data_IF_422711632903
#
_entry.id   IF_422711632903
#
_cell.length_a   1.000
_cell.length_b   1.000
_cell.length_c   1.000
_cell.angle_alpha   90.00
_cell.angle_beta   90.00
_cell.angle_gamma   90.00
#
_symmetry.space_group_name_H-M   'P 1'
#
loop_
_entity.id
_entity.type
_entity.pdbx_description
1 polymer ?
#
# COMPACT_ATOMS: atom_id res chain seq x y z
N UNK A 1 -27.35 -8.51 1.09
CA UNK A 1 -26.56 -9.88 0.90
C UNK A 1 -25.14 -9.06 1.75
N UNK A 2 -24.70 -9.69 2.80
CA UNK A 2 -23.67 -9.11 4.14
C UNK A 2 -22.09 -9.34 3.64
N UNK A 3 -21.48 -8.13 3.18
CA UNK A 3 -20.36 -8.30 2.84
C UNK A 3 -19.12 -8.09 3.92
N UNK A 4 -19.19 -9.93 4.20
CA UNK A 4 -17.94 -10.04 5.38
C UNK A 4 -16.92 -8.91 4.96
N UNK A 5 -15.96 -8.54 5.90
CA UNK A 5 -15.28 -7.42 5.74
C UNK A 5 -13.64 -7.74 5.64
N UNK A 6 -13.37 -9.30 4.80
CA UNK A 6 -12.24 -9.45 4.00
C UNK A 6 -12.61 -10.64 2.94
N UNK A 7 -13.09 -10.17 1.53
CA UNK A 7 -13.05 -10.76 0.54
C UNK A 7 -12.38 -11.48 -0.49
N UNK A 8 -11.02 -10.64 0.14
CA UNK A 8 -9.49 -10.89 -0.52
C UNK A 8 -8.53 -11.34 0.31
N UNK A 9 -7.97 -12.37 -0.05
CA UNK A 9 -7.34 -13.33 0.96
C UNK A 9 -5.77 -13.65 0.33
N UNK A 10 -4.61 -13.40 1.20
CA UNK A 10 -3.64 -13.62 0.70
C UNK A 10 -3.40 -15.59 0.42
N UNK A 11 -2.97 -15.78 -0.46
CA UNK A 11 -2.42 -17.32 -0.74
C UNK A 11 -1.11 -17.28 -2.02
N UNK A 12 -0.77 -18.72 -1.81
CA UNK A 12 0.31 -18.96 -2.49
C UNK A 12 -0.39 -19.53 -3.81
N UNK A 13 0.22 -19.49 -4.81
CA UNK A 13 -0.30 -19.62 -5.94
C UNK A 13 -0.19 -21.62 -6.38
N UNK A 14 -1.30 -22.55 -6.59
CA UNK A 14 -0.73 -23.45 -6.47
C UNK A 14 -0.46 -23.59 -8.22
N UNK A 15 -1.60 -23.51 -8.88
CA UNK A 15 -1.55 -23.00 -10.23
C UNK A 15 -1.39 -21.75 -11.57
N UNK A 16 -0.76 -21.79 -12.43
CA UNK A 16 -0.59 -20.24 -13.45
C UNK A 16 -1.85 -19.68 -13.46
N UNK A 17 -1.88 -18.51 -13.00
CA UNK A 17 -3.05 -18.03 -13.75
C UNK A 17 -2.90 -16.60 -13.98
N UNK A 18 -3.76 -16.02 -14.44
CA UNK A 18 -3.77 -14.21 -15.04
C UNK A 18 -4.78 -13.42 -13.96
N UNK A 19 -4.01 -12.61 -13.32
CA UNK A 19 -3.96 -11.41 -13.12
C UNK A 19 -5.29 -10.60 -13.38
N UNK A 20 -6.52 -10.54 -12.44
CA UNK A 20 -7.68 -9.63 -12.89
C UNK A 20 -7.80 -8.27 -13.30
N UNK A 21 -6.72 -7.35 -12.54
CA UNK A 21 -6.69 -6.25 -13.06
C UNK A 21 -5.47 -6.40 -14.11
N UNK A 22 -4.29 -6.49 -14.47
CA UNK A 22 -3.38 -5.97 -15.18
C UNK A 22 -3.66 -7.13 -16.35
N UNK A 23 -3.84 -8.35 -15.81
CA UNK A 23 -4.11 -8.97 -17.31
C UNK A 23 -2.65 -9.78 -17.48
N UNK A 24 -1.52 -9.96 -16.86
CA UNK A 24 -0.57 -10.37 -16.55
C UNK A 24 -0.78 -11.84 -15.73
N UNK A 25 0.57 -12.68 -15.68
CA UNK A 25 0.26 -14.12 -15.58
C UNK A 25 1.03 -13.72 -14.00
N UNK A 26 0.22 -14.86 -13.03
CA UNK A 26 0.90 -15.06 -11.83
C UNK A 26 1.43 -16.62 -11.69
N UNK A 27 2.76 -16.85 -11.35
CA UNK A 27 3.68 -18.21 -11.52
C UNK A 27 3.05 -18.95 -9.94
N UNK A 28 3.28 -19.99 -10.67
CA UNK A 28 3.16 -21.61 -9.42
C UNK A 28 4.05 -20.91 -8.35
N UNK A 29 3.37 -20.92 -6.92
CA UNK A 29 4.81 -20.26 -5.73
C UNK A 29 4.59 -19.00 -5.64
N UNK A 30 4.29 -18.34 -6.55
CA UNK A 30 3.88 -16.82 -6.19
C UNK A 30 2.84 -16.36 -5.16
N UNK A 31 2.68 -15.29 -4.55
CA UNK A 31 2.02 -14.53 -3.42
C UNK A 31 0.76 -13.90 -4.25
N UNK A 32 -0.09 -13.95 -4.12
CA UNK A 32 -1.31 -13.46 -4.84
C UNK A 32 -2.87 -12.97 -4.26
N UNK A 33 -3.39 -12.49 -4.07
CA UNK A 33 -4.81 -12.08 -3.70
C UNK A 33 -5.74 -12.95 -4.32
N UNK A 34 -6.98 -13.37 -3.22
CA UNK A 34 -7.90 -14.44 -4.20
C UNK A 34 -9.37 -13.97 -3.83
N UNK A 35 -10.30 -13.52 -4.26
CA UNK A 35 -11.32 -13.20 -4.10
C UNK A 35 -12.10 -14.33 -3.79
N UNK A 36 -13.21 -14.42 -2.53
CA UNK A 36 -13.91 -15.43 -1.93
C UNK A 36 -15.40 -15.41 -2.90
N UNK A 37 -15.74 -14.22 -3.01
CA UNK A 37 -17.11 -14.03 -3.99
C UNK A 37 -16.97 -14.21 -5.02
N UNK A 38 -16.15 -13.66 -6.29
CA UNK A 38 -15.63 -13.63 -7.19
C UNK A 38 -14.54 -14.96 -7.75
N UNK A 39 -14.16 -15.32 -6.99
CA UNK A 39 -13.33 -16.87 -7.31
C UNK A 39 -11.84 -15.58 -8.29
N UNK A 40 -11.58 -14.59 -8.16
CA UNK A 40 -11.21 -14.34 -8.78
C UNK A 40 -9.20 -14.00 -8.27
N UNK A 41 -8.42 -13.61 -9.14
CA UNK A 41 -7.02 -13.38 -8.25
C UNK A 41 -6.31 -12.46 -9.31
N UNK A 42 -5.66 -11.89 -8.27
CA UNK A 42 -4.68 -10.70 -8.95
C UNK A 42 -3.42 -10.87 -7.98
N UNK A 43 -2.40 -10.26 -8.42
CA UNK A 43 -0.97 -9.68 -7.67
C UNK A 43 -1.44 -8.72 -6.56
N UNK A 44 -0.71 -8.92 -5.56
CA UNK A 44 -0.52 -8.37 -4.17
C UNK A 44 -0.60 -6.72 -4.72
N UNK A 45 0.52 -6.56 -5.15
CA UNK A 45 0.58 -5.17 -5.93
C UNK A 45 -0.70 -4.44 -7.16
N UNK A 46 -1.57 -5.61 -7.16
CA UNK A 46 -2.28 -5.09 -8.63
C UNK A 46 -3.54 -4.81 -8.04
N UNK A 47 -3.67 -4.92 -6.22
CA UNK A 47 -4.69 -4.60 -5.32
C UNK A 47 -5.02 -3.25 -5.27
N UNK A 48 -4.00 -1.94 -5.18
CA UNK A 48 -3.86 -1.22 -5.40
C UNK A 48 -4.12 -0.58 -6.52
N UNK A 49 -3.90 -1.11 -7.96
CA UNK A 49 -4.27 -0.20 -9.10
C UNK A 49 -6.21 -0.42 -9.59
N UNK A 50 -6.68 -1.75 -8.94
CA UNK A 50 -8.09 -1.04 -9.40
C UNK A 50 -8.93 0.23 -8.56
N UNK A 51 -8.49 0.77 -7.97
CA UNK A 51 -9.00 2.18 -7.26
C UNK A 51 -9.93 3.14 -8.25
N UNK A 52 -10.08 2.60 -9.11
CA UNK A 52 -11.42 3.30 -9.65
C UNK A 52 -12.77 3.41 -9.14
N UNK A 53 -12.65 2.35 -7.96
CA UNK A 53 -13.80 1.93 -7.11
C UNK A 53 -13.44 2.44 -5.66
N UNK A 54 -14.43 3.70 -5.24
CA UNK A 54 -13.94 4.28 -4.25
C UNK A 54 -14.73 3.46 -2.99
N UNK A 55 -15.59 2.31 -2.87
CA UNK A 55 -15.73 1.41 -2.05
C UNK A 55 -14.80 0.48 -1.48
N UNK A 56 -13.40 0.57 -2.34
CA UNK A 56 -12.53 -0.37 -1.51
C UNK A 56 -11.32 0.37 -1.06
N UNK A 57 -11.03 1.60 -0.15
CA UNK A 57 -10.94 2.22 0.79
C UNK A 57 -10.73 1.50 1.99
N UNK A 58 -10.55 0.24 2.07
CA UNK A 58 -10.70 -0.33 3.17
C UNK A 58 -9.66 -1.78 3.82
N UNK A 59 -8.73 -1.70 3.09
CA UNK A 59 -7.43 -2.34 3.43
C UNK A 59 -5.88 -1.41 3.64
N UNK A 60 -5.84 -0.14 3.23
CA UNK A 60 -4.83 0.59 3.08
C UNK A 60 -5.47 2.10 3.07
N UNK A 61 -6.38 2.25 3.88
CA UNK A 61 -6.93 3.60 3.71
C UNK A 61 -6.28 4.61 4.43
N UNK A 62 -5.12 4.86 4.71
CA UNK A 62 -4.77 5.89 5.45
C UNK A 62 -3.07 5.38 5.89
N UNK A 63 -2.41 4.26 5.04
CA UNK A 63 -1.13 4.05 4.98
C UNK A 63 -0.51 5.57 4.21
N UNK A 64 0.38 5.86 5.22
CA UNK A 64 1.40 7.16 4.12
C UNK A 64 2.36 7.02 3.34
N UNK A 65 2.99 7.51 2.74
CA UNK A 65 4.11 7.45 1.40
C UNK A 65 5.29 7.66 2.37
N UNK A 66 5.66 6.81 2.39
CA UNK A 66 7.47 7.51 2.77
C UNK A 66 8.46 8.87 1.85
N UNK A 67 8.68 9.59 2.99
CA UNK A 67 9.19 11.03 1.94
C UNK A 67 10.27 10.18 0.99
N UNK A 68 11.17 9.51 1.49
CA UNK A 68 12.42 9.31 0.83
C UNK A 68 12.16 8.23 -0.38
N UNK A 69 11.40 6.98 -0.34
CA UNK A 69 11.49 6.11 -1.35
C UNK A 69 9.72 6.07 -1.58
N UNK A 70 8.86 6.98 -1.61
CA UNK A 70 7.32 6.35 -2.03
C UNK A 70 7.12 5.57 -1.69
N UNK A 71 7.34 4.61 -0.98
CA UNK A 71 6.80 2.82 -0.78
C UNK A 71 5.94 3.38 0.57
N UNK A 72 5.36 2.68 0.70
CA UNK A 72 4.12 2.83 1.92
C UNK A 72 4.44 2.97 2.94
N UNK A 73 4.06 3.70 4.46
CA UNK A 73 4.86 3.75 5.87
C UNK A 73 3.63 3.83 6.55
N UNK A 74 3.91 3.11 7.73
CA UNK A 74 2.82 3.39 8.85
C UNK A 74 2.55 2.43 8.69
N UNK A 75 1.42 1.80 10.29
CA UNK A 75 0.92 0.52 10.67
C UNK A 75 -0.24 0.66 9.20
N UNK A 76 -1.00 -0.33 9.17
CA UNK A 76 -2.24 -0.79 8.57
C UNK A 76 -3.15 -0.27 9.03
N UNK A 77 -3.46 -0.84 10.62
CA UNK A 77 -4.01 0.09 11.31
C UNK A 77 -3.31 1.06 12.54
N UNK A 78 -4.61 2.02 12.77
CA UNK A 78 -3.80 3.03 13.90
C UNK A 78 -4.96 3.03 14.58
N UNK A 79 -4.95 3.18 16.12
CA UNK A 79 -5.40 3.05 17.75
C UNK A 79 -6.73 4.76 17.49
N UNK A 80 -5.88 5.07 16.53
CA UNK A 80 -6.17 7.03 16.57
C UNK A 80 -6.88 7.26 15.04
N UNK A 81 -7.66 6.14 15.16
CA UNK A 81 -8.12 6.28 13.05
C UNK A 81 -9.43 7.30 13.23
N UNK A 82 -10.52 7.24 14.72
CA UNK A 82 -11.36 8.00 14.59
C UNK A 82 -11.35 8.91 14.89
N UNK A 83 -9.95 9.65 15.67
CA UNK A 83 -9.97 10.75 16.00
C UNK A 83 -8.70 11.84 14.91
N UNK A 84 -7.88 11.00 14.41
CA UNK A 84 -6.65 11.61 13.95
C UNK A 84 -6.91 10.94 12.19
N UNK A 85 -7.23 11.97 11.04
CA UNK A 85 -7.20 11.89 10.09
C UNK A 85 -5.22 12.08 9.69
N UNK A 86 -4.79 10.89 9.67
CA UNK A 86 -3.35 11.07 9.21
C UNK A 86 -2.58 11.18 7.95
N UNK A 87 -3.89 11.18 6.99
CA UNK A 87 -3.51 12.16 5.75
C UNK A 87 -3.59 13.79 5.37
N UNK A 88 -4.28 14.22 6.44
CA UNK A 88 -4.04 15.15 7.16
C UNK A 88 -3.06 16.05 7.64
N UNK A 89 -2.97 15.56 8.87
CA UNK A 89 -1.86 15.36 10.35
C UNK A 89 -0.27 15.18 10.02
N UNK A 90 -0.05 13.98 8.97
CA UNK A 90 1.26 13.24 8.49
C UNK A 90 1.48 13.21 7.47
N UNK A 91 1.52 14.56 6.76
CA UNK A 91 2.10 14.27 5.09
C UNK A 91 3.47 13.67 5.14
N UNK A 92 4.42 13.68 6.01
CA UNK A 92 5.72 13.73 6.05
C UNK A 92 5.80 12.14 7.14
N UNK A 93 6.21 10.95 6.22
CA UNK A 93 6.46 9.57 6.88
C UNK A 93 8.14 8.96 6.48
N UNK A 94 8.47 8.11 7.42
CA UNK A 94 9.57 7.13 6.64
C UNK A 94 9.43 5.51 6.88
N UNK A 95 9.53 4.91 6.01
CA UNK A 95 9.02 3.78 6.46
C UNK A 95 10.70 2.79 6.95
N UNK A 96 10.31 1.47 7.73
CA UNK A 96 11.29 1.05 8.17
C UNK A 96 12.48 1.00 7.57
N UNK A 97 12.29 0.34 5.97
CA UNK A 97 13.85 0.02 5.31
C UNK A 97 14.59 1.72 4.88
N UNK A 98 14.04 2.72 5.21
CA UNK A 98 14.74 3.88 4.99
C UNK A 98 14.97 4.35 6.40
N UNK A 99 14.33 3.72 7.40
CA UNK A 99 14.84 4.46 8.95
C UNK A 99 16.15 3.60 9.71
N UNK A 100 16.35 1.92 8.73
CA UNK A 100 17.26 1.35 9.68
C UNK A 100 18.32 1.63 8.36
N UNK A 101 18.25 2.66 7.18
CA UNK A 101 19.88 2.98 6.87
C UNK A 101 20.77 3.84 7.47
N UNK A 102 21.55 3.85 7.31
CA UNK A 102 22.90 4.77 8.17
C UNK A 102 22.73 6.11 7.80
N UNK A 103 22.30 6.56 7.24
CA UNK A 103 21.73 7.84 6.91
C UNK A 103 20.76 8.15 6.63
N UNK A 104 19.45 7.47 7.50
CA UNK A 104 18.23 7.78 7.70
C UNK A 104 17.76 9.76 8.03
N UNK A 105 18.64 9.94 8.86
CA UNK A 105 18.07 11.29 9.14
C UNK A 105 18.51 12.44 8.28
N UNK A 106 19.68 12.57 7.29
CA UNK A 106 20.33 12.90 6.40
C UNK A 106 19.37 12.91 5.49
N UNK A 107 19.22 11.95 4.98
CA UNK A 107 18.44 11.82 3.56
C UNK A 107 16.91 12.39 3.88
N UNK A 108 16.09 12.16 5.17
CA UNK A 108 14.96 12.83 5.07
C UNK A 108 15.37 14.58 5.18
N UNK A 109 16.06 14.54 5.98
CA UNK A 109 15.95 16.60 6.25
C UNK A 109 16.69 16.84 4.34
N UNK A 110 17.45 16.53 3.67
CA UNK A 110 17.12 16.40 2.42
C UNK A 110 16.34 16.32 1.34
N UNK A 111 15.56 15.15 1.87
CA UNK A 111 14.03 15.73 1.06
C UNK A 111 13.11 16.60 1.62
N UNK A 112 13.20 16.57 2.91
CA UNK A 112 11.82 17.74 4.14
C UNK A 112 12.63 19.34 3.20
N UNK A 113 13.67 19.38 2.95
CA UNK A 113 14.23 20.74 2.58
C UNK A 113 14.00 20.97 1.27
N UNK A 114 14.19 19.98 0.04
CA UNK A 114 13.68 19.90 -0.95
C UNK A 114 11.85 20.47 -0.92
N UNK A 115 11.49 19.91 -0.06
CA UNK A 115 9.61 20.46 -0.36
C UNK A 115 9.62 22.41 0.42
N UNK A 116 11.03 22.30 1.23
CA UNK A 116 10.54 23.87 2.34
C UNK A 116 10.64 25.19 1.10
N UNK A 117 11.75 24.55 -0.10
CA UNK A 117 12.87 25.31 -0.63
C UNK A 117 12.41 25.42 -2.64
N UNK A 118 11.00 24.61 -2.36
CA UNK A 118 10.34 24.80 -3.70
C UNK A 118 10.97 24.16 -5.23
N UNK A 119 12.35 23.37 -4.85
CA UNK A 119 13.16 23.21 -5.99
C UNK A 119 12.14 21.58 -6.31
N UNK A 120 11.42 21.30 -7.19
CA UNK A 120 11.38 20.25 -8.17
C UNK A 120 12.40 20.06 -9.08
N UNK A 121 13.62 19.59 -8.66
CA UNK A 121 14.38 18.94 -9.89
C UNK A 121 13.19 17.54 -10.46
#
# INVERSE_FOLDING_TARGET
MQTNGNDWINLTVKFTSNCKTCRKRISKGELALWSRSSKSIKHVDCHTRDLSDPSYVSINSKQLKCAICGSLAGCTECEFEKDCDRTLVSQLCICKKCYDDNGALENYYNVINSFVTGKKS
#
